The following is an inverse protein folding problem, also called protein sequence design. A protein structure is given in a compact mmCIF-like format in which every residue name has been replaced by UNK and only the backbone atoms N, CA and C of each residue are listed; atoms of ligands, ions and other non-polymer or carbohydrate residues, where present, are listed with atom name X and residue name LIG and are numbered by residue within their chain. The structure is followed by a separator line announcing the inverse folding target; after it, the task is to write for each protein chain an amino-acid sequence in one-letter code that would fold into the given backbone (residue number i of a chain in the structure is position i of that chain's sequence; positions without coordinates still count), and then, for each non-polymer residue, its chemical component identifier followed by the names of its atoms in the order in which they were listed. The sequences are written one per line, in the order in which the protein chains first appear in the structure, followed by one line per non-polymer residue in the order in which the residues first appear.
data_IF_392622015442
#
_entry.id   IF_392622015442
#
_cell.length_a   1.000
_cell.length_b   1.000
_cell.length_c   1.000
_cell.angle_alpha   90.00
_cell.angle_beta   90.00
_cell.angle_gamma   90.00
#
_symmetry.space_group_name_H-M   'P 1'
#
loop_
_entity.id
_entity.type
_entity.pdbx_description
1 polymer ?
#
# COMPACT_ATOMS: atom_id res chain seq x y z
N UNK A 1 4.39 -5.12 14.97
CA UNK A 1 5.07 -6.25 14.80
C UNK A 1 3.72 -7.71 14.89
N UNK A 2 3.34 -7.62 13.40
CA UNK A 2 2.36 -8.84 13.19
C UNK A 2 3.03 -9.92 12.57
N UNK A 3 3.16 -10.53 12.68
CA UNK A 3 3.92 -11.89 12.31
C UNK A 3 3.11 -11.97 11.73
N UNK A 4 3.36 -12.86 9.75
CA UNK A 4 2.53 -13.88 9.11
C UNK A 4 1.61 -14.66 10.07
N UNK A 5 0.41 -14.65 9.95
CA UNK A 5 -0.75 -15.73 10.79
C UNK A 5 -0.52 -17.02 10.30
N UNK A 6 0.02 -17.50 9.98
CA UNK A 6 -0.14 -19.00 8.76
C UNK A 6 -0.49 -20.27 9.82
N UNK A 7 -1.05 -21.26 9.77
CA UNK A 7 -1.52 -21.70 8.60
C UNK A 7 -3.35 -20.59 8.14
N UNK A 8 -2.72 -20.47 6.50
CA UNK A 8 -3.87 -19.83 6.05
C UNK A 8 -5.50 -20.44 5.87
N UNK A 9 -6.45 -20.35 5.63
CA UNK A 9 -8.13 -20.88 5.77
C UNK A 9 -7.30 -21.05 4.19
N UNK A 10 -7.72 -19.81 2.78
CA UNK A 10 -8.15 -20.00 1.89
C UNK A 10 -6.50 -18.61 1.20
N UNK A 11 -6.49 -18.91 -0.07
CA UNK A 11 -6.09 -18.10 -1.06
C UNK A 11 -6.47 -16.38 -0.95
N UNK A 12 -7.40 -16.37 -0.61
CA UNK A 12 -7.86 -14.79 0.05
C UNK A 12 -7.59 -14.58 1.45
N UNK A 13 -7.42 -15.88 2.06
CA UNK A 13 -7.30 -14.92 3.79
C UNK A 13 -5.67 -14.89 3.33
N UNK A 14 -4.71 -15.29 2.59
CA UNK A 14 -3.15 -15.50 2.75
C UNK A 14 -2.78 -14.15 1.77
N UNK A 15 -3.94 -13.68 1.10
CA UNK A 15 -3.71 -12.40 0.15
C UNK A 15 -4.10 -11.31 0.90
N UNK A 16 -5.12 -11.23 1.75
CA UNK A 16 -5.46 -10.24 2.52
C UNK A 16 -4.96 -9.83 3.90
N UNK A 17 -4.30 -10.93 4.48
CA UNK A 17 -2.58 -10.68 5.35
C UNK A 17 -1.91 -10.18 5.18
N UNK A 18 -1.04 -10.28 3.18
CA UNK A 18 -0.22 -9.49 2.57
C UNK A 18 -0.75 -8.25 2.87
N UNK A 19 -1.71 -7.90 2.18
CA UNK A 19 -2.41 -6.55 1.87
C UNK A 19 -2.96 -5.75 2.97
N UNK A 20 -2.74 -6.86 4.45
CA UNK A 20 -3.62 -6.09 5.34
C UNK A 20 -3.29 -4.58 5.66
N UNK A 21 -3.77 -3.52 6.37
CA UNK A 21 -3.64 -2.48 6.88
C UNK A 21 -4.27 -1.29 5.44
N UNK A 22 -4.52 -0.25 6.28
CA UNK A 22 -4.62 1.13 5.20
C UNK A 22 -3.50 1.66 4.47
N UNK A 23 -2.33 1.14 4.07
CA UNK A 23 -1.78 1.63 3.85
C UNK A 23 -0.98 0.77 2.65
N UNK A 24 -1.07 -0.58 2.79
CA UNK A 24 -0.09 -1.49 1.57
C UNK A 24 -0.90 -1.17 0.44
N UNK A 25 -2.19 -1.41 0.14
CA UNK A 25 -2.71 -1.40 -1.17
C UNK A 25 -2.89 0.22 -1.90
N UNK A 26 -2.13 1.13 -0.92
CA UNK A 26 -2.37 2.63 -1.33
C UNK A 26 -0.75 2.45 -2.03
N UNK A 27 0.50 2.16 -1.51
CA UNK A 27 1.79 1.42 -1.48
C UNK A 27 1.95 0.68 -3.19
N UNK A 28 1.11 -0.08 -3.16
CA UNK A 28 1.52 -0.89 -4.24
C UNK A 28 0.68 -0.32 -5.71
N UNK A 29 -0.20 0.34 -5.61
CA UNK A 29 -0.43 1.46 -6.90
C UNK A 29 -0.01 2.57 -6.64
N UNK A 30 0.68 2.75 -6.04
CA UNK A 30 1.91 3.95 -6.18
C UNK A 30 3.18 3.28 -6.79
N UNK A 31 3.47 2.39 -6.29
CA UNK A 31 4.61 1.57 -6.86
C UNK A 31 4.45 1.17 -8.11
N UNK A 32 3.28 0.83 -8.73
CA UNK A 32 2.60 0.22 -10.14
C UNK A 32 2.91 1.34 -11.15
N UNK A 33 2.85 2.74 -10.60
CA UNK A 33 3.33 3.67 -11.48
C UNK A 33 4.90 3.73 -12.06
N UNK A 34 5.77 2.90 -11.38
CA UNK A 34 7.03 2.78 -11.53
C UNK A 34 7.72 3.16 -9.84
N UNK A 35 9.01 3.26 -9.96
CA UNK A 35 9.99 3.55 -9.41
C UNK A 35 9.43 5.02 -8.22
N UNK A 36 9.98 5.06 -7.47
CA UNK A 36 9.88 5.75 -6.18
C UNK A 36 10.56 5.87 -5.09
N UNK A 37 10.66 6.75 -4.62
CA UNK A 37 12.00 7.27 -3.30
C UNK A 37 11.06 7.44 -2.36
N UNK A 38 11.07 7.29 -1.09
CA UNK A 38 10.57 7.51 -0.10
C UNK A 38 9.58 8.70 0.43
N UNK A 39 10.28 9.78 0.09
CA UNK A 39 9.62 10.94 -0.06
C UNK A 39 9.12 11.18 -1.14
N UNK A 40 8.63 10.70 -1.81
CA UNK A 40 7.46 10.61 -3.42
C UNK A 40 6.60 9.85 -2.59
N UNK A 41 6.81 8.51 -2.34
CA UNK A 41 5.56 7.62 -1.69
C UNK A 41 4.68 8.50 -0.18
N UNK A 42 5.44 9.23 1.16
CA UNK A 42 5.10 9.74 2.12
C UNK A 42 4.26 11.14 1.45
N UNK A 43 4.57 11.65 -0.04
CA UNK A 43 3.70 12.71 -0.43
C UNK A 43 2.41 12.15 -1.19
N UNK A 44 2.51 11.00 -1.98
CA UNK A 44 1.21 10.40 -2.30
C UNK A 44 0.29 9.35 -1.44
N UNK A 45 0.44 9.40 -0.37
CA UNK A 45 -0.12 8.86 0.97
C UNK A 45 -0.10 10.19 2.37
N UNK A 46 -1.02 10.75 2.06
CA UNK A 46 -1.07 11.82 2.80
C UNK A 46 -1.52 11.40 4.42
N UNK A 47 -1.11 11.63 5.55
CA UNK A 47 -1.31 11.27 6.68
C UNK A 47 -0.84 9.79 7.17
N UNK A 48 -0.09 9.10 6.75
CA UNK A 48 0.97 8.22 6.58
C UNK A 48 1.69 8.97 7.47
N UNK A 49 2.54 8.50 9.21
CA UNK A 49 3.93 8.94 9.61
C UNK A 49 5.08 8.06 8.62
N UNK A 50 6.07 8.87 8.75
CA UNK A 50 7.60 7.79 8.51
C UNK A 50 7.93 6.82 9.17
N UNK A 51 7.50 6.50 10.27
CA UNK A 51 7.61 5.11 10.80
C UNK A 51 6.67 4.03 10.56
N UNK A 52 5.55 4.44 10.17
CA UNK A 52 4.84 3.55 9.11
C UNK A 52 4.94 3.43 8.17
N UNK A 53 5.57 4.47 7.24
CA UNK A 53 5.41 4.31 5.73
C UNK A 53 7.13 3.22 5.67
N UNK A 54 8.10 3.48 6.84
CA UNK A 54 9.03 2.94 6.64
C UNK A 54 8.80 1.04 7.18
N UNK A 55 7.91 1.05 7.91
CA UNK A 55 7.46 -0.40 8.78
C UNK A 55 6.59 -0.75 7.51
N UNK A 56 5.71 -0.35 6.73
CA UNK A 56 5.13 -0.86 6.31
C UNK A 56 5.54 -0.98 4.80
N UNK A 57 6.60 -0.25 4.19
CA UNK A 57 8.29 -0.99 3.07
C UNK A 57 9.03 -1.85 3.44
N UNK A 58 9.38 -2.21 4.80
CA UNK A 58 10.14 -3.77 5.44
C UNK A 58 8.85 -4.50 5.15
N UNK A 59 7.73 -4.59 5.61
CA UNK A 59 7.00 -5.54 5.51
C UNK A 59 6.93 -6.30 4.25
N UNK A 60 6.65 -5.46 3.35
CA UNK A 60 6.62 -5.82 1.71
C UNK A 60 7.70 -6.05 1.08
N UNK A 61 9.60 -5.88 1.57
CA UNK A 61 9.95 -5.66 0.81
C UNK A 61 10.69 -7.92 1.87
N UNK A 62 9.84 -7.53 2.83
CA UNK A 62 10.43 -9.27 3.76
C UNK A 62 9.38 -10.20 2.94
N UNK A 63 8.22 -9.77 2.86
CA UNK A 63 7.08 -10.48 1.76
C UNK A 63 7.00 -10.71 0.08
N UNK A 64 8.82 -9.84 -0.28
CA UNK A 64 8.85 -10.11 -1.63
C UNK A 64 8.29 -9.54 -2.60
N UNK A 65 7.50 -8.83 -2.23
CA UNK A 65 6.59 -7.88 -3.01
C UNK A 65 7.36 -6.59 -3.62
N UNK A 66 8.01 -6.03 -2.73
CA UNK A 66 8.68 -4.63 -2.93
C UNK A 66 10.06 -5.16 -2.87
N UNK A 67 11.02 -4.60 -3.80
CA UNK A 67 12.28 -4.40 -4.16
C UNK A 67 13.00 -3.21 -3.55
N UNK A 68 13.85 -3.07 -2.64
CA UNK A 68 14.51 -1.76 -2.59
C UNK A 68 16.11 -1.56 -2.95
N UNK A 69 15.95 -0.76 -3.80
CA UNK A 69 17.01 -0.97 -4.20
C UNK A 69 18.26 0.78 -3.58
N UNK A 70 19.67 0.39 -3.79
CA UNK A 70 19.98 1.61 -3.31
C UNK A 70 21.24 2.03 -4.39
N UNK A 71 21.56 2.99 -4.97
CA UNK A 71 21.78 3.58 -6.22
C UNK A 71 23.26 4.39 -5.53
N UNK A 72 24.56 3.96 -5.57
CA UNK A 72 25.97 4.75 -4.83
C UNK A 72 26.05 5.79 -5.96
N UNK A 73 25.16 6.95 -6.24
CA UNK A 73 25.56 7.59 -7.03
C UNK A 73 25.42 8.96 -5.98
N UNK A 74 25.78 10.31 -6.55
CA UNK A 74 26.06 11.56 -5.78
C UNK A 74 25.20 12.25 -6.02
N UNK A 75 24.45 12.72 -4.89
CA UNK A 75 23.90 12.15 -4.13
C UNK A 75 23.09 11.09 -3.90
N UNK A 76 23.31 10.15 -2.82
CA UNK A 76 22.96 8.96 -3.35
C UNK A 76 21.13 8.53 -3.12
N UNK A 77 21.01 7.50 -3.72
CA UNK A 77 19.72 7.46 -3.55
C UNK A 77 18.99 6.50 -3.45
N UNK A 78 17.84 6.13 -2.68
CA UNK A 78 16.95 4.75 -2.63
C UNK A 78 15.54 4.61 -3.10
N UNK A 79 15.58 3.73 -4.04
CA UNK A 79 13.98 3.64 -4.78
C UNK A 79 13.81 2.23 -4.28
N UNK A 80 11.94 2.65 -4.39
CA UNK A 80 11.63 1.16 -4.07
C UNK A 80 10.40 0.87 -5.64
N UNK A 81 10.81 -0.31 -5.87
CA UNK A 81 9.81 -0.77 -6.92
C UNK A 81 8.94 -2.02 -6.39
N UNK A 82 7.88 -2.69 -7.67
CA UNK A 82 7.34 -3.77 -7.02
C UNK A 82 8.31 -4.43 -7.82
N UNK A 83 7.98 -6.09 -7.08
CA UNK A 83 8.26 -6.71 -7.90
C UNK A 83 7.69 -7.87 -8.86
N UNK A 84 8.31 -8.82 -9.30
CA UNK A 84 7.22 -9.47 -10.36
C UNK A 84 6.16 -10.15 -9.31
N UNK A 85 6.13 -10.84 -8.16
CA UNK A 85 5.28 -11.02 -7.35
C UNK A 85 4.12 -9.96 -7.18
N UNK A 86 4.66 -8.77 -6.78
CA UNK A 86 4.06 -7.54 -6.22
C UNK A 86 3.36 -6.78 -7.33
N UNK A 87 3.85 -7.16 -8.33
CA UNK A 87 3.09 -6.69 -10.04
C UNK A 87 1.71 -7.60 -9.87
N UNK A 88 2.11 -8.97 -10.00
CA UNK A 88 0.82 -9.68 -9.82
C UNK A 88 -0.08 -9.32 -8.93
N UNK A 89 0.33 -9.41 -7.31
CA UNK A 89 -0.31 -8.74 -6.70
C UNK A 89 -1.51 -7.84 -7.07
N UNK A 90 -0.63 -6.63 -7.40
CA UNK A 90 -1.42 -5.13 -7.80
C UNK A 90 -2.46 -5.51 -8.99
N UNK A 91 -2.33 -6.84 -9.69
CA UNK A 91 -3.14 -7.18 -11.01
C UNK A 91 -4.54 -7.30 -10.37
N UNK A 92 -4.16 -8.30 -9.39
CA UNK A 92 -5.32 -9.25 -8.79
C UNK A 92 -6.65 -7.97 -7.89
N UNK A 93 -5.77 -6.88 -7.49
CA UNK A 93 -6.41 -5.71 -7.07
C UNK A 93 -7.30 -4.99 -8.28
N UNK A 94 -6.74 -5.13 -9.27
CA UNK A 94 -7.54 -4.26 -10.42
C UNK A 94 -9.54 -4.60 -10.26
N UNK A 95 -9.87 -5.50 -10.26
CA UNK A 95 -10.97 -6.32 -10.18
C UNK A 95 -11.60 -5.32 -8.86
N UNK A 96 -10.83 -5.32 -7.65
CA UNK A 96 -11.44 -4.91 -6.57
C UNK A 96 -11.66 -3.38 -6.59
N UNK A 97 -10.44 -2.68 -7.19
CA UNK A 97 -10.45 -1.26 -7.33
C UNK A 97 -11.53 -0.97 -8.44
N UNK A 98 -12.14 -1.76 -9.25
CA UNK A 98 -12.85 -1.67 -10.32
C UNK A 98 -14.83 -1.59 -9.75
N UNK A 99 -14.89 -2.46 -8.73
CA UNK A 99 -15.81 -2.88 -8.03
C UNK A 99 -16.16 -1.47 -6.83
N UNK A 100 -14.97 -1.28 -6.53
CA UNK A 100 -15.15 0.32 -5.73
C UNK A 100 -14.98 1.98 -6.17
N UNK A 101 -15.19 1.47 -7.45
CA UNK A 101 -15.69 3.33 -8.72
C UNK A 101 -16.34 2.76 -8.46
N UNK A 102 -17.58 1.57 -9.02
CA UNK A 102 -18.73 1.72 -9.24
C UNK A 102 -19.37 1.95 -7.95
N UNK A 103 -19.44 1.71 -7.10
CA UNK A 103 -19.99 1.38 -5.28
C UNK A 103 -19.50 2.37 -4.44
N UNK A 104 -18.46 3.54 -5.04
CA UNK A 104 -18.37 4.78 -3.80
C UNK A 104 -19.41 5.68 -3.66
N UNK A 105 -20.00 6.16 -4.39
CA UNK A 105 -21.25 7.02 -4.51
C UNK A 105 -22.05 6.25 -3.57
N UNK A 106 -22.60 5.08 -3.68
CA UNK A 106 -23.61 4.24 -2.62
C UNK A 106 -22.51 4.18 -1.15
N UNK A 107 -21.34 3.96 -1.54
CA UNK A 107 -20.44 3.73 0.24
C UNK A 107 -20.58 5.43 0.71
N UNK A 108 -20.49 6.31 -0.23
CA UNK A 108 -20.68 7.84 0.96
C UNK A 108 -21.54 8.12 1.18
N UNK A 109 -23.24 7.57 0.34
CA UNK A 109 -24.39 8.18 0.63
C UNK A 109 -25.12 7.26 2.15
N UNK A 110 -24.56 5.83 2.31
CA UNK A 110 -24.38 4.92 3.17
C UNK A 110 -24.00 5.59 4.81
N UNK A 111 -22.38 6.14 4.83
CA UNK A 111 -21.87 6.74 5.58
C UNK A 111 -21.46 8.14 5.31
N UNK A 112 -21.99 8.83 5.63
CA UNK A 112 -21.71 10.49 5.78
C UNK A 112 -20.70 10.62 5.95
N UNK A 113 -18.96 11.68 5.46
CA UNK A 113 -18.54 11.65 6.63
C UNK A 113 -19.13 12.93 7.68
N UNK A 114 -18.41 12.44 8.74
CA UNK A 114 -18.97 13.57 10.33
C UNK A 114 -17.78 14.59 9.15
N UNK A 115 -18.37 15.53 9.57
CA UNK A 115 -17.97 16.91 8.97
C UNK A 115 -16.84 17.12 10.45
N UNK A 116 -15.77 17.74 10.85
CA UNK A 116 -15.50 17.95 12.19
C UNK A 116 -15.66 19.21 12.51
N UNK A 117 -17.29 19.31 12.98
CA UNK A 117 -17.44 20.57 13.62
C UNK A 117 -16.48 20.66 14.77
N UNK A 118 -16.02 21.90 14.53
CA UNK A 118 -15.26 22.90 16.03
C UNK A 118 -13.84 23.80 15.85
N UNK A 119 -13.87 24.19 14.72
CA UNK A 119 -12.78 25.56 14.79
C UNK A 119 -13.48 26.41 15.04
N UNK A 120 -13.80 26.66 16.73
CA UNK A 120 -13.89 27.91 17.01
C UNK A 120 -12.52 28.44 18.04
#
# INVERSE_FOLDING_TARGET
MGGRKGPYECGLDAAVDVIGGKWKVLLLWALAQGPRRFGRLRRELPGVSEKVLAQQLRELEADGIVHREVFDQVPPKVEYTLTELGTSLNEALVPLGAWGRRHMAHLEATHPRRHPDGAA
#
